data_IF_664269962702
#
_entry.id   IF_664269962702
#
_cell.length_a   1.000
_cell.length_b   1.000
_cell.length_c   1.000
_cell.angle_alpha   90.00
_cell.angle_beta   90.00
_cell.angle_gamma   90.00
#
_symmetry.space_group_name_H-M   'P 1'
#
loop_
_entity.id
_entity.type
_entity.pdbx_description
1 polymer ?
#
# COMPACT_ATOMS: atom_id res chain seq x y z
N UNK A 1 -1.86 1.58 13.72
CA UNK A 1 -1.96 0.13 13.94
C UNK A 1 -0.43 -0.36 13.85
N UNK A 2 0.04 -0.64 14.87
CA UNK A 2 1.51 -0.97 14.54
C UNK A 2 2.26 -2.21 14.03
N UNK A 3 2.41 -2.87 13.38
CA UNK A 3 3.52 -3.77 12.64
C UNK A 3 3.10 -5.24 12.62
N UNK A 4 2.64 -5.96 13.94
CA UNK A 4 2.55 -7.02 14.67
C UNK A 4 1.07 -7.38 14.05
N UNK A 5 -0.04 -6.62 13.70
CA UNK A 5 -1.30 -7.16 13.79
C UNK A 5 -1.63 -6.85 12.64
N UNK A 6 -1.45 -6.28 11.09
CA UNK A 6 -1.37 -5.86 9.85
C UNK A 6 -1.99 -6.96 9.46
N UNK A 7 -1.02 -8.36 9.34
CA UNK A 7 -1.28 -9.25 8.48
C UNK A 7 -2.88 -10.25 9.47
N UNK A 8 -2.74 -10.10 10.95
CA UNK A 8 -4.02 -10.55 11.05
C UNK A 8 -5.16 -9.79 11.46
N UNK A 9 -4.80 -8.23 10.67
CA UNK A 9 -6.21 -7.25 10.32
C UNK A 9 -6.91 -7.96 9.51
N UNK A 10 -6.03 -8.01 8.47
CA UNK A 10 -6.06 -8.50 7.53
C UNK A 10 -7.58 -10.23 7.41
N UNK A 11 -6.49 -11.01 8.17
CA UNK A 11 -7.70 -11.90 8.32
C UNK A 11 -8.92 -11.96 8.79
N UNK A 12 -8.77 -10.83 9.84
CA UNK A 12 -10.05 -10.45 10.82
C UNK A 12 -11.49 -9.91 10.09
N UNK A 13 -10.59 -9.07 8.77
CA UNK A 13 -11.51 -8.00 7.82
C UNK A 13 -12.22 -9.16 7.46
N UNK A 14 -11.31 -10.10 6.21
CA UNK A 14 -12.11 -10.65 5.47
C UNK A 14 -13.07 -12.10 6.23
N UNK A 15 -13.12 -12.05 7.55
CA UNK A 15 -13.84 -12.85 8.19
C UNK A 15 -15.26 -11.74 8.72
N UNK A 16 -15.01 -10.85 8.70
CA UNK A 16 -15.88 -10.02 9.08
C UNK A 16 -16.94 -9.53 8.19
N UNK A 17 -15.89 -8.55 7.45
CA UNK A 17 -16.42 -7.94 6.85
C UNK A 17 -16.95 -9.11 5.18
N UNK A 18 -16.33 -9.87 4.75
CA UNK A 18 -16.68 -10.98 4.28
C UNK A 18 -15.56 -11.26 2.68
N UNK A 19 -15.69 -11.66 1.27
CA UNK A 19 -15.20 -11.44 0.51
C UNK A 19 -15.34 -10.16 -0.35
N UNK A 20 -14.54 -9.18 -0.94
CA UNK A 20 -14.63 -8.46 -1.87
C UNK A 20 -15.78 -9.08 -3.26
N UNK A 21 -16.47 -7.79 -3.68
CA UNK A 21 -17.51 -8.17 -4.36
C UNK A 21 -18.28 -7.05 -5.06
N UNK A 22 -19.07 -6.88 -5.52
CA UNK A 22 -19.99 -5.43 -6.22
C UNK A 22 -20.51 -5.00 -5.11
N UNK A 23 -21.28 -5.69 -3.89
CA UNK A 23 -21.88 -5.18 -2.70
C UNK A 23 -20.70 -5.03 -1.60
N UNK A 24 -19.35 -5.65 -2.02
CA UNK A 24 -18.50 -4.82 -0.37
C UNK A 24 -17.15 -4.90 -1.44
N UNK A 25 -16.94 -3.18 -1.28
CA UNK A 25 -15.91 -2.65 -1.92
C UNK A 25 -14.70 -2.58 -0.53
N UNK A 26 -13.61 -2.34 -1.01
CA UNK A 26 -12.47 -2.38 -0.14
C UNK A 26 -11.70 -1.40 -0.66
N UNK A 27 -11.09 -0.65 0.45
CA UNK A 27 -10.23 0.58 -0.13
C UNK A 27 -9.39 0.57 1.04
N UNK A 28 -7.87 -0.19 1.34
CA UNK A 28 -6.75 -0.03 1.91
C UNK A 28 -6.10 1.44 1.81
N UNK A 29 -6.19 2.30 2.49
CA UNK A 29 -5.91 3.39 2.24
C UNK A 29 -4.60 3.90 2.88
N UNK A 30 -3.54 3.35 2.31
CA UNK A 30 -1.80 3.27 2.46
C UNK A 30 -1.30 2.91 3.82
N UNK A 31 -0.08 2.69 4.10
CA UNK A 31 0.59 2.81 5.50
C UNK A 31 0.66 0.96 5.33
N UNK A 32 0.89 0.18 4.40
CA UNK A 32 0.70 -1.34 4.50
C UNK A 32 2.08 -1.85 5.27
N UNK A 33 3.45 -1.25 4.73
CA UNK A 33 4.82 -1.82 5.01
C UNK A 33 5.23 -1.20 5.98
N UNK A 34 6.09 -1.39 6.53
CA UNK A 34 7.06 -0.87 7.46
C UNK A 34 6.31 -0.88 8.74
N UNK A 35 7.10 -0.90 10.20
CA UNK A 35 6.85 -0.95 11.74
C UNK A 35 6.32 -2.47 12.23
N UNK A 36 7.22 -3.43 11.72
CA UNK A 36 6.52 -4.34 11.81
C UNK A 36 7.45 -5.82 11.26
N UNK A 37 7.54 -6.93 11.26
CA UNK A 37 7.98 -8.26 10.45
C UNK A 37 7.18 -9.17 9.20
N UNK A 38 6.45 -8.47 8.84
CA UNK A 38 5.57 -9.35 7.90
C UNK A 38 4.89 -8.19 6.76
N UNK A 39 5.52 -6.88 6.68
CA UNK A 39 5.09 -6.19 5.82
C UNK A 39 5.47 -6.36 4.01
N UNK A 40 5.70 -7.48 4.14
CA UNK A 40 6.08 -8.27 2.90
C UNK A 40 5.13 -8.67 2.84
N UNK A 41 4.42 -9.93 3.61
CA UNK A 41 3.32 -10.77 3.49
C UNK A 41 1.97 -9.88 3.26
N UNK A 42 2.19 -8.53 4.07
CA UNK A 42 0.98 -7.78 4.18
C UNK A 42 0.85 -6.91 2.55
N UNK A 43 1.47 -6.89 2.00
CA UNK A 43 1.80 -6.21 0.54
C UNK A 43 1.50 -7.13 -0.59
N UNK A 44 1.94 -8.13 -0.04
CA UNK A 44 1.92 -9.29 -1.54
C UNK A 44 0.57 -10.01 -1.33
N UNK A 45 0.40 -10.11 -0.30
CA UNK A 45 -1.08 -10.45 -0.06
C UNK A 45 -2.53 -9.17 -0.88
N UNK A 46 -1.86 -8.00 -0.29
CA UNK A 46 -2.98 -7.13 -1.02
C UNK A 46 -2.81 -7.05 -2.69
N UNK A 47 -1.60 -6.92 -3.02
CA UNK A 47 -1.73 -7.32 -4.70
C UNK A 47 -2.46 -8.39 -5.02
N UNK A 48 -2.30 -9.53 -4.61
CA UNK A 48 -2.70 -10.70 -4.81
C UNK A 48 -4.45 -10.35 -4.99
N UNK A 49 -4.67 -9.72 -3.83
CA UNK A 49 -6.39 -9.47 -3.91
C UNK A 49 -6.73 -8.64 -4.73
N UNK A 50 -5.87 -7.55 -5.08
CA UNK A 50 -6.39 -6.61 -6.07
C UNK A 50 -6.32 -6.85 -7.53
N UNK A 51 -5.11 -8.11 -7.80
CA UNK A 51 -5.03 -8.55 -8.66
C UNK A 51 -6.71 -9.44 -9.29
N UNK A 52 -6.50 -10.59 -7.92
CA UNK A 52 -8.13 -11.32 -8.15
C UNK A 52 -9.55 -10.55 -8.55
N UNK A 53 -9.33 -9.73 -7.76
CA UNK A 53 -10.38 -8.38 -7.23
C UNK A 53 -10.32 -6.97 -7.89
N UNK A 54 -10.43 -7.15 -9.46
CA UNK A 54 -9.46 -5.88 -9.81
C UNK A 54 -10.46 -4.39 -9.36
N UNK A 55 -11.69 -4.41 -9.67
CA UNK A 55 -12.95 -4.18 -9.30
C UNK A 55 -13.41 -3.78 -8.34
N UNK A 56 -12.96 -4.37 -7.39
CA UNK A 56 -13.44 -4.32 -5.62
C UNK A 56 -12.53 -4.07 -4.74
N UNK A 57 -11.21 -4.56 -4.90
CA UNK A 57 -10.22 -3.95 -4.02
C UNK A 57 -9.62 -2.68 -5.11
N UNK A 58 -9.44 -1.46 -3.84
CA UNK A 58 -8.47 -0.41 -4.10
C UNK A 58 -7.12 0.12 -3.02
N UNK A 59 -6.60 0.66 -3.28
CA UNK A 59 -5.59 1.20 -2.59
C UNK A 59 -4.67 2.22 -2.80
N UNK A 60 -4.38 3.21 -1.66
CA UNK A 60 -4.14 4.28 -2.18
C UNK A 60 -2.38 4.36 -1.41
N UNK A 61 -1.26 4.94 -1.84
CA UNK A 61 -0.37 4.92 -1.52
C UNK A 61 -0.66 5.64 0.03
N UNK A 62 0.21 4.94 0.93
CA UNK A 62 0.64 5.96 2.05
C UNK A 62 2.09 6.31 2.19
N UNK A 63 2.00 7.07 3.08
CA UNK A 63 3.80 8.28 2.87
C UNK A 63 4.84 6.85 3.78
N UNK A 64 3.98 5.54 4.34
CA UNK A 64 5.30 4.37 4.34
C UNK A 64 5.80 3.74 2.84
N UNK A 65 4.56 3.61 1.78
CA UNK A 65 5.24 3.14 0.61
C UNK A 65 6.10 4.27 -0.14
N UNK A 66 7.09 4.57 0.13
CA UNK A 66 8.53 5.25 0.20
C UNK A 66 9.37 5.30 0.02
N UNK A 67 10.61 5.04 -0.84
CA UNK A 67 12.15 4.31 -0.53
C UNK A 67 12.36 5.35 0.82
N UNK A 68 12.48 6.68 0.74
CA UNK A 68 13.51 6.74 2.05
C UNK A 68 12.75 6.54 3.34
N UNK A 69 11.31 6.48 3.48
CA UNK A 69 10.41 5.85 4.81
C UNK A 69 11.05 4.03 5.12
N UNK A 70 11.16 3.50 3.71
CA UNK A 70 11.16 2.21 3.90
C UNK A 70 13.10 1.19 4.79
N UNK A 71 13.39 2.79 4.21
CA UNK A 71 15.10 2.35 4.37
C UNK A 71 14.71 2.93 5.84
N UNK A 72 14.23 3.59 6.70
CA UNK A 72 14.07 3.99 7.91
C UNK A 72 13.38 3.20 8.65
N UNK A 73 12.80 3.05 8.61
CA UNK A 73 11.30 1.98 9.50
C UNK A 73 11.15 0.84 9.36
N UNK A 74 12.34 -0.12 8.41
CA UNK A 74 12.55 -1.50 8.86
C UNK A 74 11.86 -2.15 7.27
N UNK A 75 11.27 -1.63 6.45
CA UNK A 75 10.41 -3.22 5.40
C UNK A 75 12.00 -3.68 4.16
N UNK A 76 12.52 -2.44 4.63
CA UNK A 76 13.87 -3.05 3.48
C UNK A 76 15.09 -3.82 4.35
N UNK A 77 15.06 -3.90 5.77
CA UNK A 77 15.80 -4.15 6.67
C UNK A 77 15.27 -5.70 6.40
N UNK A 78 14.04 -5.52 6.82
CA UNK A 78 12.88 -7.45 6.60
C UNK A 78 13.11 -7.72 4.95
N UNK A 79 13.03 -6.94 3.93
CA UNK A 79 13.68 -7.90 3.16
C UNK A 79 15.01 -8.14 2.77
N UNK A 80 15.81 -7.83 3.47
CA UNK A 80 17.77 -8.17 2.97
C UNK A 80 17.37 -9.64 4.23
N UNK A 81 16.47 -9.46 5.36
CA UNK A 81 16.72 -10.50 6.51
C UNK A 81 16.39 -11.81 5.90
N UNK A 82 14.84 -11.41 5.00
CA UNK A 82 14.20 -12.77 4.50
C UNK A 82 14.58 -13.49 2.78
N UNK A 83 15.19 -12.69 2.09
CA UNK A 83 15.58 -12.69 0.84
C UNK A 83 17.19 -12.46 0.63
N UNK A 84 17.71 -12.24 1.21
CA UNK A 84 19.09 -11.79 1.54
C UNK A 84 20.16 -12.97 1.91
N UNK A 85 20.53 -13.39 0.62
CA UNK A 85 21.34 -14.67 0.53
C UNK A 85 23.01 -14.09 0.18
N UNK A 86 23.43 -15.06 -0.09
CA UNK A 86 25.32 -14.86 -0.50
C UNK A 86 25.30 -14.07 -1.72
N UNK A 87 24.12 -13.82 -2.74
CA UNK A 87 24.26 -13.21 -3.69
C UNK A 87 23.27 -11.88 -3.08
N UNK A 88 23.87 -10.96 -2.91
CA UNK A 88 23.61 -9.74 -2.49
C UNK A 88 22.64 -8.87 -3.94
N UNK A 89 22.87 -9.44 -4.73
CA UNK A 89 21.69 -8.79 -5.70
C UNK A 89 19.80 -9.07 -5.85
N UNK A 90 19.87 -10.08 -4.85
CA UNK A 90 18.37 -10.75 -5.00
C UNK A 90 17.59 -9.32 -4.01
N UNK A 91 18.08 -9.19 -2.96
CA UNK A 91 17.61 -8.26 -2.00
C UNK A 91 17.16 -6.82 -2.37
N UNK A 92 18.24 -6.54 -3.40
CA UNK A 92 18.54 -4.93 -3.84
C UNK A 92 17.50 -5.06 -5.00
N UNK A 93 17.20 -5.67 -5.81
CA UNK A 93 16.47 -5.94 -6.58
C UNK A 93 15.04 -5.82 -6.19
N UNK A 94 14.62 -6.58 -5.30
CA UNK A 94 13.49 -6.90 -4.86
C UNK A 94 13.08 -5.69 -4.08
N UNK A 95 13.58 -4.73 -3.48
CA UNK A 95 13.87 -3.59 -2.68
C UNK A 95 12.76 -2.22 -3.63
N UNK A 96 13.92 -2.52 -5.04
CA UNK A 96 13.77 -1.05 -5.86
C UNK A 96 12.84 -1.85 -6.43
N UNK A 97 12.24 -2.94 -7.28
CA UNK A 97 10.68 -3.30 -7.54
C UNK A 97 9.45 -3.42 -6.81
N UNK A 98 10.00 -3.35 -5.23
CA UNK A 98 8.57 -2.68 -4.79
C UNK A 98 8.64 -1.12 -4.31
N UNK A 99 9.66 -0.05 -4.74
CA UNK A 99 9.54 1.29 -4.98
C UNK A 99 9.06 1.30 -6.03
N UNK A 100 8.92 0.74 -7.58
CA UNK A 100 8.61 1.13 -8.54
C UNK A 100 7.24 0.38 -8.46
N UNK A 101 6.62 -0.31 -7.58
CA UNK A 101 4.97 -0.37 -8.17
C UNK A 101 4.73 0.77 -6.76
N UNK A 102 5.21 1.05 -5.77
CA UNK A 102 4.72 1.87 -4.95
C UNK A 102 4.47 3.23 -5.86
N UNK A 103 5.44 3.59 -6.31
CA UNK A 103 5.44 4.74 -7.32
C UNK A 103 4.11 4.82 -7.88
N UNK A 104 3.45 3.79 -8.78
CA UNK A 104 2.45 3.15 -9.71
C UNK A 104 1.15 3.60 -8.52
N UNK A 105 1.35 3.22 -7.12
CA UNK A 105 0.30 3.12 -6.50
C UNK A 105 -0.72 4.94 -6.34
N UNK A 106 -2.24 5.01 -6.39
CA UNK A 106 -2.91 6.30 -6.28
C UNK A 106 -2.34 6.63 -5.15
N UNK A 107 -2.50 8.27 -5.48
CA UNK A 107 -2.44 9.11 -3.80
C UNK A 107 -3.93 8.89 -3.77
N UNK A 108 -4.96 9.24 -4.22
CA UNK A 108 -6.43 9.30 -4.20
C UNK A 108 -7.27 8.34 -4.84
N UNK A 109 -8.35 8.31 -4.10
CA UNK A 109 -9.59 7.79 -4.81
C UNK A 109 -10.37 9.16 -4.64
N UNK A 110 -11.72 8.96 -5.74
CA UNK A 110 -13.19 9.53 -5.49
C UNK A 110 -14.17 8.52 -5.57
N UNK A 111 -14.91 8.69 -4.40
CA UNK A 111 -16.10 8.00 -4.49
C UNK A 111 -17.45 8.28 -5.13
N UNK A 112 -18.02 7.92 -5.68
CA UNK A 112 -19.36 8.08 -6.47
C UNK A 112 -19.09 10.17 -6.49
N UNK A 113 -18.29 10.21 -7.08
CA UNK A 113 -18.15 11.86 -7.51
C UNK A 113 -18.11 13.31 -6.54
N UNK A 114 -18.44 12.26 -4.64
CA UNK A 114 -18.79 12.86 -3.49
C UNK A 114 -17.77 12.98 -2.85
N UNK A 115 -17.15 12.34 -2.48
CA UNK A 115 -15.98 11.69 -1.23
C UNK A 115 -14.71 11.62 -1.77
N UNK A 116 -13.45 12.40 -1.58
CA UNK A 116 -12.02 12.03 -1.53
C UNK A 116 -11.64 11.42 -0.29
N UNK A 117 -10.99 10.48 -0.71
CA UNK A 117 -10.41 9.41 0.15
C UNK A 117 -8.68 9.83 -0.38
N UNK A 118 -8.02 9.99 1.05
CA UNK A 118 -6.29 10.15 0.63
C UNK A 118 -5.71 9.81 2.08
N UNK A 119 -4.28 9.04 2.20
CA UNK A 119 -3.77 8.49 3.21
C UNK A 119 -3.42 10.06 4.05
N UNK A 120 -3.09 11.14 3.21
CA UNK A 120 -3.02 12.53 4.64
C UNK A 120 -3.04 13.17 3.73
N UNK A 121 -2.65 13.98 4.02
CA UNK A 121 -2.77 15.72 2.86
C UNK A 121 -2.15 15.84 1.76
N UNK A 122 -2.83 16.20 0.62
CA UNK A 122 -2.31 16.22 -0.64
C UNK A 122 -1.14 17.47 -1.18
N UNK A 123 -1.77 18.78 0.02
CA UNK A 123 -1.01 20.21 -0.73
C UNK A 123 -1.47 21.00 0.36
N UNK A 124 -0.13 22.26 0.65
CA UNK A 124 -0.50 23.17 1.15
C UNK A 124 -1.34 24.37 0.52
N UNK A 125 -1.89 23.97 -1.17
CA UNK A 125 -2.06 24.84 -1.67
C UNK A 125 -3.56 25.03 -1.66
N UNK A 126 -4.09 26.20 -1.26
CA UNK A 126 -5.84 26.13 -1.19
C UNK A 126 -6.74 25.93 -1.73
N UNK A 127 -6.50 26.19 -3.36
CA UNK A 127 -6.94 25.94 -4.41
C UNK A 127 -6.38 25.00 -5.35
N UNK A 128 -5.98 23.73 -4.88
CA UNK A 128 -6.24 22.23 -5.50
C UNK A 128 -7.03 21.72 -6.23
N UNK A 129 -7.70 21.12 -7.63
CA UNK A 129 -8.96 21.16 -7.88
C UNK A 129 -8.08 19.38 -8.08
N UNK A 130 -9.47 18.46 -8.13
CA UNK A 130 -8.92 16.95 -8.19
C UNK A 130 -8.41 16.50 -9.89
N UNK A 131 -8.65 17.74 -11.01
CA UNK A 131 -8.15 17.33 -11.81
C UNK A 131 -6.27 18.31 -11.83
N UNK A 132 -5.89 18.35 -11.24
CA UNK A 132 -4.58 19.40 -10.85
C UNK A 132 -3.93 17.68 -10.12
N UNK A 133 -4.77 16.64 -9.43
CA UNK A 133 -4.19 15.51 -8.82
C UNK A 133 -3.97 14.24 -9.85
N UNK A 134 -4.94 14.58 -10.73
CA UNK A 134 -4.78 13.78 -11.99
C UNK A 134 -3.78 13.85 -12.58
N UNK A 135 -3.38 15.32 -13.11
CA UNK A 135 -2.75 15.57 -14.14
C UNK A 135 -0.66 15.40 -13.65
N UNK A 136 -0.55 14.89 -12.09
CA UNK A 136 0.83 15.06 -11.62
C UNK A 136 1.10 13.34 -11.62
N UNK A 137 0.85 12.47 -11.93
CA UNK A 137 1.45 11.36 -12.00
C UNK A 137 2.23 11.16 -12.95
#
# INVERSE_FOLDING_TARGET
MHGGNKYSSFYLINTISGRPSEKNLYLFNGDIVDKGCRSIECILLLFVYKLVYPFFVYVNRGNHESFQLNVRNGFRDEIIRKYGGENQFDDHFMFEYFGEIFRWMPIAHVINHKILVVHGGISGSTNLAVEDIRNKQ
#
